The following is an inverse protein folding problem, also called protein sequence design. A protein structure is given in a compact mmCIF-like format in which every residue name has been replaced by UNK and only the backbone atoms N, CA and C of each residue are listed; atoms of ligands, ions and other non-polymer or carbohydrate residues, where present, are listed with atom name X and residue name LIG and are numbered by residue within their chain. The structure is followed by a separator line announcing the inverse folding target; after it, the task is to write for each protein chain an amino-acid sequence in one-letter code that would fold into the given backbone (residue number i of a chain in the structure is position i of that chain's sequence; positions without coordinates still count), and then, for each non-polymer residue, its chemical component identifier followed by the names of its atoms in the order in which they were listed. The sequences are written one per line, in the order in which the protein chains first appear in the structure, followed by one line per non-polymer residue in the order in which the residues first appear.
data_IF_758601718527
#
_entry.id   IF_758601718527
#
_cell.length_a   1.000
_cell.length_b   1.000
_cell.length_c   1.000
_cell.angle_alpha   90.00
_cell.angle_beta   90.00
_cell.angle_gamma   90.00
#
_symmetry.space_group_name_H-M   'P 1'
#
loop_
_entity.id
_entity.type
_entity.pdbx_description
1 polymer ?
#
# COMPACT_ATOMS: atom_id res chain seq x y z
N UNK A 1 19.83 19.37 -13.62
CA UNK A 1 19.80 18.97 -12.40
C UNK A 1 19.34 17.41 -12.25
N UNK A 2 20.06 16.45 -11.44
CA UNK A 2 18.95 15.14 -11.33
C UNK A 2 18.64 15.36 -9.52
N UNK A 3 17.54 15.95 -9.96
CA UNK A 3 16.86 15.45 -8.55
C UNK A 3 17.04 14.07 -7.31
N UNK A 4 17.57 14.30 -6.69
CA UNK A 4 17.51 13.08 -5.43
C UNK A 4 16.40 12.55 -4.92
N UNK A 5 15.32 13.42 -5.08
CA UNK A 5 13.88 13.31 -4.65
C UNK A 5 13.36 12.99 -5.80
N UNK A 6 12.10 12.67 -5.44
CA UNK A 6 10.63 11.97 -6.42
C UNK A 6 9.96 13.31 -6.16
N UNK A 7 9.44 14.00 -7.01
CA UNK A 7 8.36 14.39 -7.35
C UNK A 7 7.17 14.12 -6.39
N UNK A 8 6.03 15.19 -5.82
CA UNK A 8 4.78 14.63 -5.19
C UNK A 8 3.88 13.92 -6.14
N UNK A 9 3.94 14.31 -7.74
CA UNK A 9 3.11 12.99 -8.34
C UNK A 9 3.66 11.66 -8.20
N UNK A 10 5.38 11.60 -8.49
CA UNK A 10 5.85 10.52 -9.09
C UNK A 10 5.74 9.58 -7.70
N UNK A 11 5.82 10.39 -6.49
CA UNK A 11 5.58 9.60 -5.07
C UNK A 11 4.22 9.25 -4.78
N UNK A 12 2.88 9.75 -5.06
CA UNK A 12 1.71 9.07 -5.39
C UNK A 12 1.43 8.64 -5.98
N UNK A 13 2.06 8.26 -7.32
CA UNK A 13 1.66 7.56 -8.30
C UNK A 13 2.74 5.86 -7.73
N UNK A 14 3.64 6.16 -7.01
CA UNK A 14 4.63 4.90 -6.57
C UNK A 14 3.70 4.23 -5.48
N UNK A 15 3.53 5.21 -4.40
CA UNK A 15 2.45 5.26 -2.88
C UNK A 15 1.35 4.15 -4.17
N UNK A 16 0.39 5.19 -5.06
CA UNK A 16 -0.52 3.98 -5.59
C UNK A 16 -0.35 2.53 -6.25
N UNK A 17 0.51 2.14 -6.88
CA UNK A 17 1.48 1.08 -7.07
C UNK A 17 1.57 0.41 -6.16
N UNK A 18 2.55 0.56 -5.00
CA UNK A 18 2.76 0.05 -3.67
C UNK A 18 1.78 -0.89 -3.36
N UNK A 19 0.64 -0.19 -3.14
CA UNK A 19 -0.49 -0.30 -2.50
C UNK A 19 -1.50 -1.03 -3.27
N UNK A 20 -1.83 -1.37 -4.58
CA UNK A 20 -2.23 -1.61 -5.43
C UNK A 20 -1.76 -3.08 -5.47
N UNK A 21 -0.41 -3.13 -4.94
CA UNK A 21 0.50 -4.91 -5.39
C UNK A 21 0.11 -5.47 -3.83
N UNK A 22 0.22 -4.66 -2.91
CA UNK A 22 -0.26 -4.89 -1.22
C UNK A 22 -1.29 -5.31 -1.05
N UNK A 23 -2.44 -5.17 -2.09
CA UNK A 23 -3.96 -5.82 -1.41
C UNK A 23 -3.63 -6.54 -2.77
N UNK A 24 -2.75 -6.68 -3.50
CA UNK A 24 -3.05 -8.64 -4.36
C UNK A 24 -2.35 -9.27 -3.40
N UNK A 25 -1.47 -8.80 -2.82
CA UNK A 25 -0.61 -10.12 -1.97
C UNK A 25 -1.73 -10.57 -0.83
N UNK A 26 -2.27 -9.15 -0.43
CA UNK A 26 -3.19 -9.52 0.69
C UNK A 26 -4.54 -9.92 0.23
N UNK A 27 -4.81 -10.15 -0.48
CA UNK A 27 -6.11 -10.61 -1.11
C UNK A 27 -7.21 -11.59 -0.37
N UNK A 28 -6.51 -12.22 0.18
CA UNK A 28 -7.38 -13.62 1.30
C UNK A 28 -7.21 -12.75 2.66
N UNK A 29 -7.11 -11.46 2.99
CA UNK A 29 -7.08 -11.01 4.53
C UNK A 29 -7.83 -9.53 3.75
N UNK A 30 -8.07 -9.25 2.47
CA UNK A 30 -8.76 -8.49 2.06
C UNK A 30 -10.09 -8.84 1.43
N UNK A 31 -10.61 -10.07 1.15
CA UNK A 31 -11.76 -10.58 0.97
C UNK A 31 -12.41 -10.87 2.08
N UNK A 32 -11.67 -11.42 3.75
CA UNK A 32 -12.05 -11.23 4.85
C UNK A 32 -13.02 -9.74 5.35
N UNK A 33 -11.90 -8.82 5.46
CA UNK A 33 -12.68 -7.88 5.45
C UNK A 33 -13.78 -7.47 4.93
N UNK A 34 -13.76 -7.67 3.72
CA UNK A 34 -14.88 -7.16 2.89
C UNK A 34 -16.40 -8.11 3.02
N UNK A 35 -15.71 -9.27 3.05
CA UNK A 35 -16.97 -10.69 3.49
C UNK A 35 -17.67 -9.54 4.81
N UNK A 36 -17.22 -9.49 5.63
CA UNK A 36 -17.55 -8.79 7.30
C UNK A 36 -18.20 -7.33 7.09
N UNK A 37 -17.55 -6.57 6.17
CA UNK A 37 -18.22 -5.54 6.18
C UNK A 37 -19.43 -4.98 4.86
N UNK A 38 -19.60 -6.60 4.26
CA UNK A 38 -21.01 -6.69 3.24
C UNK A 38 -22.04 -6.80 4.48
N UNK A 39 -22.88 -5.56 3.96
CA UNK A 39 -24.04 -4.78 4.61
C UNK A 39 -24.45 -4.26 5.85
N UNK A 40 -22.90 -3.89 6.38
CA UNK A 40 -22.57 -2.70 7.52
C UNK A 40 -21.62 -1.93 7.13
N UNK A 41 -22.60 -0.67 7.17
CA UNK A 41 -22.23 0.64 7.01
C UNK A 41 -21.31 1.45 8.09
N UNK A 42 -22.29 1.25 9.00
CA UNK A 42 -22.26 2.26 10.24
C UNK A 42 -21.05 1.31 10.94
N UNK A 43 -21.20 0.25 10.72
CA UNK A 43 -20.94 -0.59 12.49
C UNK A 43 -19.86 -1.34 12.14
N UNK A 44 -19.01 -1.54 11.01
CA UNK A 44 -18.23 -1.86 10.47
C UNK A 44 -16.69 -1.56 11.44
N UNK A 45 -16.79 -0.03 11.77
CA UNK A 45 -14.77 0.10 12.59
C UNK A 45 -15.11 -0.86 14.04
N UNK A 46 -16.39 -0.90 14.12
CA UNK A 46 -16.08 -1.97 16.05
C UNK A 46 -16.46 -3.82 15.56
N UNK A 47 -17.47 -3.75 14.52
CA UNK A 47 -17.50 -5.22 14.40
C UNK A 47 -16.81 -6.19 13.37
N UNK A 48 -16.11 -5.35 12.38
CA UNK A 48 -14.82 -5.84 11.95
C UNK A 48 -13.51 -5.42 12.11
N UNK A 49 -13.55 -4.89 13.46
CA UNK A 49 -12.06 -4.46 13.86
C UNK A 49 -10.92 -5.56 13.68
N UNK A 50 -11.63 -7.01 13.90
CA UNK A 50 -9.80 -7.86 13.66
C UNK A 50 -9.66 -7.94 12.44
N UNK A 51 -10.69 -8.53 11.98
CA UNK A 51 -10.18 -8.35 10.09
C UNK A 51 -9.38 -7.19 9.38
N UNK A 52 -10.05 -5.79 10.08
CA UNK A 52 -9.58 -4.74 9.66
C UNK A 52 -7.81 -5.15 9.72
N UNK A 53 -7.56 -5.61 11.49
CA UNK A 53 -6.29 -5.50 12.30
C UNK A 53 -5.43 -6.24 11.11
N UNK A 54 -6.10 -7.33 11.19
CA UNK A 54 -5.36 -8.16 10.10
C UNK A 54 -5.06 -7.93 8.85
N UNK A 55 -5.72 -7.27 7.83
CA UNK A 55 -5.31 -6.25 6.79
C UNK A 55 -4.63 -5.48 6.62
N UNK A 56 -4.55 -4.31 8.04
CA UNK A 56 -3.45 -3.81 8.24
C UNK A 56 -1.73 -3.92 8.07
N UNK A 57 -1.88 -5.13 9.20
CA UNK A 57 -1.05 -5.80 9.91
C UNK A 57 -0.10 -6.83 8.65
N UNK A 58 -0.71 -7.09 7.56
CA UNK A 58 -0.59 -7.56 5.82
C UNK A 58 0.20 -6.31 4.95
N UNK A 59 -0.59 -5.21 5.24
CA UNK A 59 -0.63 -4.32 4.82
C UNK A 59 0.78 -3.81 4.46
N UNK A 60 0.86 -3.34 6.42
CA UNK A 60 2.16 -2.92 6.62
C UNK A 60 3.58 -3.33 6.22
N UNK A 61 3.58 -4.79 6.11
CA UNK A 61 4.89 -5.12 5.44
C UNK A 61 5.07 -4.75 4.16
N UNK A 62 4.57 -4.41 2.99
CA UNK A 62 4.45 -3.41 2.04
C UNK A 62 4.78 -2.20 1.83
N UNK A 63 4.02 -1.61 2.61
CA UNK A 63 3.43 -0.20 2.96
C UNK A 63 4.38 0.61 3.95
N UNK A 64 5.56 -0.30 4.78
CA UNK A 64 5.49 -0.05 5.93
C UNK A 64 6.84 1.32 5.25
N UNK A 65 7.70 1.74 5.99
CA UNK A 65 8.69 2.69 5.72
C UNK A 65 9.92 2.27 5.00
N UNK A 66 10.40 0.95 5.72
CA UNK A 66 11.66 0.93 4.67
C UNK A 66 11.14 -0.26 3.38
N UNK A 67 10.43 -0.93 3.25
CA UNK A 67 9.76 -1.31 1.92
C UNK A 67 9.31 0.24 0.87
N UNK A 68 8.57 1.21 1.12
CA UNK A 68 8.87 2.03 0.43
C UNK A 68 9.78 3.15 0.42
N UNK A 69 10.92 2.91 1.48
CA UNK A 69 12.34 3.35 0.63
C UNK A 69 12.82 2.84 -0.15
N UNK A 70 13.10 1.51 -0.24
CA UNK A 70 13.60 0.62 -1.64
C UNK A 70 12.81 0.22 -2.40
N UNK A 71 11.60 0.72 -2.36
CA UNK A 71 10.43 0.97 -3.62
C UNK A 71 10.65 2.42 -4.43
N UNK A 72 10.88 3.84 -3.79
CA UNK A 72 12.04 5.01 -3.87
C UNK A 72 13.18 4.73 -4.59
N UNK A 73 14.01 3.77 -4.17
CA UNK A 73 15.67 3.41 -4.77
C UNK A 73 15.15 2.88 -5.56
N UNK A 74 14.95 1.66 -5.76
CA UNK A 74 14.48 1.19 -7.06
C UNK A 74 14.21 2.14 -7.80
N UNK A 75 12.72 2.71 -7.78
CA UNK A 75 12.55 3.95 -9.21
C UNK A 75 13.21 4.91 -9.63
N UNK A 76 14.29 5.36 -8.67
CA UNK A 76 15.26 6.43 -8.99
C UNK A 76 16.58 5.67 -9.93
N UNK A 77 16.32 4.66 -9.26
CA UNK A 77 17.70 3.70 -10.14
C UNK A 77 17.06 3.58 -11.38
N UNK A 78 15.87 2.83 -12.05
CA UNK A 78 15.39 2.63 -13.11
C UNK A 78 14.90 4.19 -14.24
N UNK A 79 14.75 5.58 -13.66
CA UNK A 79 14.08 6.16 -14.01
C UNK A 79 15.50 7.29 -14.19
N UNK A 80 16.97 7.13 -13.67
CA UNK A 80 18.00 7.12 -14.25
C UNK A 80 18.73 6.82 -14.79
N UNK A 81 18.34 5.34 -15.97
CA UNK A 81 19.14 5.05 -16.90
C UNK A 81 18.53 5.22 -17.86
N UNK A 82 17.24 5.98 -18.03
CA UNK A 82 16.33 6.04 -19.01
C UNK A 82 16.55 7.96 -19.64
N UNK A 83 18.01 8.88 -18.96
CA UNK A 83 18.03 10.02 -19.39
C UNK A 83 19.67 9.88 -19.36
#
# INVERSE_FOLDING_TARGET
MASFALSNREEDALLKETKQEALKKCDDVVKDFAQCSSGRTVSVAWACRDQHRKLQDCLKQYTGPEAMEEKRRAYLKEHRQTT
#
